data_IF_607102020000
#
_entry.id   IF_607102020000
#
_cell.length_a   1.000
_cell.length_b   1.000
_cell.length_c   1.000
_cell.angle_alpha   90.00
_cell.angle_beta   90.00
_cell.angle_gamma   90.00
#
_symmetry.space_group_name_H-M   'P 1'
#
loop_
_entity.id
_entity.type
_entity.pdbx_description
1 polymer ?
#
# COMPACT_ATOMS: atom_id res chain seq x y z
N UNK A 1 13.57 -24.43 -0.40
CA UNK A 1 13.61 -24.02 0.41
C UNK A 1 15.16 -24.30 1.45
N UNK A 2 15.73 -25.54 1.25
CA UNK A 2 16.78 -25.90 2.13
C UNK A 2 17.79 -25.20 2.17
N UNK A 3 18.29 -23.60 1.55
CA UNK A 3 19.12 -23.32 1.07
C UNK A 3 18.82 -21.78 2.29
N UNK A 4 17.63 -21.82 2.70
CA UNK A 4 17.09 -20.47 3.76
C UNK A 4 17.20 -20.63 4.51
N UNK A 5 17.61 -19.57 6.15
CA UNK A 5 17.82 -19.78 7.07
C UNK A 5 16.35 -18.72 7.74
N UNK A 6 16.00 -20.02 8.83
CA UNK A 6 14.76 -19.11 9.35
C UNK A 6 15.26 -17.93 10.59
N UNK A 7 14.79 -17.12 10.76
CA UNK A 7 14.92 -16.15 11.73
C UNK A 7 14.00 -16.68 13.29
N UNK A 8 14.53 -16.37 14.19
CA UNK A 8 14.67 -16.53 15.54
C UNK A 8 15.23 -16.28 16.50
N UNK A 9 14.50 -16.02 18.08
CA UNK A 9 15.10 -15.01 19.31
C UNK A 9 16.93 -15.44 19.42
N UNK A 10 17.36 -16.23 19.42
CA UNK A 10 18.67 -16.43 18.75
C UNK A 10 19.32 -16.73 17.52
N UNK A 11 18.82 -16.47 16.66
CA UNK A 11 19.14 -16.41 14.71
C UNK A 11 18.41 -15.28 14.62
N UNK A 12 19.16 -14.47 14.11
CA UNK A 12 19.27 -13.27 13.71
C UNK A 12 18.32 -12.24 14.49
N UNK A 13 18.79 -11.74 16.20
CA UNK A 13 17.79 -11.22 17.12
C UNK A 13 17.72 -9.88 16.67
N UNK A 14 18.27 -9.05 16.03
CA UNK A 14 18.24 -7.27 15.31
C UNK A 14 16.84 -7.71 14.46
N UNK A 15 16.89 -8.13 13.55
CA UNK A 15 15.90 -8.70 12.83
C UNK A 15 14.11 -9.48 13.07
N UNK A 16 15.34 -10.57 14.43
CA UNK A 16 13.45 -10.76 14.67
C UNK A 16 13.21 -9.87 15.32
N UNK A 17 13.61 -9.04 16.44
CA UNK A 17 13.13 -7.67 17.09
C UNK A 17 11.96 -7.08 15.73
N UNK A 18 12.55 -6.71 14.97
CA UNK A 18 11.86 -5.99 14.19
C UNK A 18 9.85 -6.85 13.27
N UNK A 19 10.70 -7.80 12.94
CA UNK A 19 9.33 -8.62 13.11
C UNK A 19 8.44 -8.91 14.01
N UNK A 20 9.06 -8.73 15.07
CA UNK A 20 8.19 -9.03 16.37
C UNK A 20 7.42 -7.43 16.66
N UNK A 21 8.04 -6.62 16.71
CA UNK A 21 7.29 -5.11 16.65
C UNK A 21 6.31 -5.04 15.66
N UNK A 22 6.66 -5.20 14.46
CA UNK A 22 5.81 -5.02 13.46
C UNK A 22 4.95 -5.95 13.48
N UNK A 23 4.48 -7.30 14.15
CA UNK A 23 3.64 -7.98 14.29
C UNK A 23 2.12 -7.47 15.23
N UNK A 24 2.75 -7.47 16.61
CA UNK A 24 2.02 -6.62 17.36
C UNK A 24 1.76 -5.51 17.20
N UNK A 25 2.09 -4.27 16.75
CA UNK A 25 1.57 -2.90 16.35
C UNK A 25 0.06 -3.28 15.39
N UNK A 26 0.38 -4.05 13.95
CA UNK A 26 -0.26 -4.69 13.05
C UNK A 26 -1.40 -5.96 13.61
N UNK A 27 -1.43 -6.12 14.86
CA UNK A 27 -2.60 -6.86 15.07
C UNK A 27 -2.66 -8.70 14.92
N UNK A 28 -0.97 -8.74 14.15
CA UNK A 28 -1.67 -9.94 13.37
C UNK A 28 -0.61 -11.43 13.94
N UNK A 29 -0.44 -12.40 13.79
CA UNK A 29 0.04 -13.62 13.79
C UNK A 29 1.80 -13.34 13.83
N UNK A 30 2.54 -13.73 14.18
CA UNK A 30 4.25 -13.20 13.89
C UNK A 30 4.08 -14.55 12.68
N UNK A 31 4.86 -14.00 11.32
CA UNK A 31 4.90 -14.84 10.47
C UNK A 31 6.49 -15.73 10.61
N UNK A 32 6.24 -16.63 9.90
CA UNK A 32 7.86 -17.11 9.75
C UNK A 32 8.67 -16.21 8.69
N UNK A 33 9.82 -15.77 8.97
CA UNK A 33 10.54 -15.08 8.17
C UNK A 33 11.81 -16.17 7.86
N UNK A 34 11.99 -15.61 6.80
CA UNK A 34 13.54 -16.56 6.45
C UNK A 34 14.39 -15.49 5.20
N UNK A 35 15.85 -15.70 5.55
CA UNK A 35 16.67 -15.32 5.32
C UNK A 35 17.22 -16.26 3.78
N UNK A 36 17.14 -15.58 2.82
CA UNK A 36 17.43 -16.34 1.15
C UNK A 36 18.35 -15.33 0.64
N UNK A 37 19.67 -16.27 -0.21
CA UNK A 37 20.58 -15.55 -1.13
C UNK A 37 19.96 -15.62 -2.39
N UNK A 38 19.03 -14.68 -3.13
CA UNK A 38 19.12 -14.49 -4.88
C UNK A 38 19.72 -13.54 -5.77
N UNK A 39 20.53 -12.91 -5.36
CA UNK A 39 21.38 -12.14 -6.17
C UNK A 39 20.98 -10.66 -6.41
N UNK A 40 19.22 -10.42 -6.20
CA UNK A 40 18.96 -9.36 -6.06
C UNK A 40 18.76 -9.32 -4.41
N UNK A 41 18.46 -7.44 -4.33
CA UNK A 41 17.31 -7.39 -3.32
C UNK A 41 16.06 -7.67 -3.25
N UNK A 42 15.31 -8.10 -2.71
CA UNK A 42 13.78 -8.36 -2.51
C UNK A 42 13.51 -9.22 -1.63
N UNK A 43 12.04 -8.62 -1.21
CA UNK A 43 11.30 -9.41 -0.16
C UNK A 43 9.68 -9.74 -0.40
N UNK A 44 9.55 -10.69 0.08
CA UNK A 44 8.17 -11.23 -0.33
C UNK A 44 7.15 -12.20 0.49
N UNK A 45 6.08 -11.63 0.59
CA UNK A 45 5.23 -12.95 1.40
C UNK A 45 4.95 -14.00 0.83
N UNK A 46 4.96 -15.24 1.44
CA UNK A 46 3.96 -16.28 0.03
C UNK A 46 3.09 -17.54 1.58
N UNK A 47 2.47 -17.77 0.97
CA UNK A 47 1.67 -19.30 1.72
C UNK A 47 -0.06 -18.67 2.29
N UNK A 48 -0.68 -19.67 2.21
CA UNK A 48 -2.27 -19.29 2.40
C UNK A 48 -2.68 -19.38 3.99
N UNK A 49 -2.09 -20.98 4.40
CA UNK A 49 -2.86 -21.16 5.91
C UNK A 49 -1.49 -20.55 7.30
N UNK A 50 -0.24 -20.51 6.98
CA UNK A 50 1.08 -20.08 7.40
C UNK A 50 1.60 -19.33 6.44
N UNK A 51 1.35 -17.76 6.87
CA UNK A 51 1.94 -16.57 5.59
C UNK A 51 3.30 -16.96 6.33
N UNK A 52 4.24 -16.80 5.48
CA UNK A 52 5.85 -17.02 5.50
C UNK A 52 6.56 -15.46 4.57
N UNK A 53 7.57 -14.93 4.94
CA UNK A 53 8.04 -13.90 4.68
C UNK A 53 9.83 -14.20 4.38
N UNK A 54 10.32 -14.21 2.97
CA UNK A 54 11.52 -14.29 2.57
C UNK A 54 12.00 -12.83 2.45
N UNK A 55 13.13 -12.70 3.06
CA UNK A 55 14.21 -11.37 2.82
C UNK A 55 15.43 -11.87 2.31
N UNK A 56 15.98 -11.12 1.22
CA UNK A 56 17.19 -11.41 0.52
C UNK A 56 18.37 -10.77 1.59
N UNK A 57 19.75 -11.61 1.50
CA UNK A 57 20.76 -11.01 2.19
C UNK A 57 20.75 -9.76 1.56
N UNK A 58 21.18 -9.58 -0.18
CA UNK A 58 21.54 -8.63 -0.33
C UNK A 58 20.50 -7.59 -0.19
N UNK A 59 19.51 -7.11 0.33
CA UNK A 59 18.32 -6.67 0.71
C UNK A 59 18.82 -6.29 1.96
N UNK A 60 18.69 -7.19 2.92
CA UNK A 60 19.70 -6.83 4.24
C UNK A 60 20.37 -6.14 4.19
N UNK A 61 21.19 -5.85 3.51
CA UNK A 61 22.71 -5.61 3.46
C UNK A 61 22.29 -3.99 2.82
N UNK A 62 21.48 -3.93 2.03
CA UNK A 62 21.34 -2.45 1.28
C UNK A 62 20.59 -1.57 2.24
N UNK A 63 19.69 -2.26 3.37
CA UNK A 63 18.53 -1.22 3.99
C UNK A 63 19.29 -0.82 5.16
N UNK A 64 18.89 0.02 5.36
CA UNK A 64 19.28 0.70 7.34
C UNK A 64 18.07 -0.01 8.09
N UNK A 65 18.21 -0.12 9.42
CA UNK A 65 17.37 -0.95 10.42
C UNK A 65 15.53 -0.11 10.33
N UNK A 66 15.51 1.55 9.87
CA UNK A 66 14.29 1.32 9.93
C UNK A 66 13.84 1.33 8.35
N UNK A 67 14.92 1.56 7.08
CA UNK A 67 13.97 0.96 6.26
C UNK A 67 13.44 -0.06 5.89
N UNK A 68 14.74 -1.17 6.61
CA UNK A 68 14.18 -2.55 6.69
C UNK A 68 13.08 -3.00 7.61
N UNK A 69 12.88 -2.21 8.50
CA UNK A 69 11.61 -2.14 9.42
C UNK A 69 10.19 -2.02 8.63
N UNK A 70 10.38 -0.90 7.95
CA UNK A 70 9.42 -0.37 6.46
C UNK A 70 8.88 -1.33 5.63
N UNK A 71 10.02 -2.02 4.99
CA UNK A 71 9.86 -3.30 4.12
C UNK A 71 9.29 -4.63 5.00
N UNK A 72 9.63 -4.94 5.92
CA UNK A 72 8.92 -6.13 6.58
C UNK A 72 7.62 -5.07 7.59
N UNK A 73 7.31 -4.55 7.23
CA UNK A 73 5.86 -3.69 7.57
C UNK A 73 5.01 -3.90 6.43
N UNK A 74 5.68 -3.45 5.12
CA UNK A 74 5.21 -3.33 4.32
C UNK A 74 4.15 -4.74 3.57
N UNK A 75 5.57 -5.91 4.00
CA UNK A 75 5.07 -7.26 3.22
C UNK A 75 4.04 -8.04 4.43
N UNK A 76 3.81 -7.49 5.60
CA UNK A 76 2.95 -7.90 6.70
C UNK A 76 1.56 -6.74 6.61
N UNK A 77 1.77 -6.01 6.11
CA UNK A 77 0.50 -5.14 5.69
C UNK A 77 -0.34 -6.20 4.55
N UNK A 78 0.49 -6.71 3.49
CA UNK A 78 -0.01 -7.88 2.60
C UNK A 78 -1.11 -8.97 3.28
N UNK A 79 -0.25 -9.36 4.82
CA UNK A 79 -0.77 -10.63 5.25
C UNK A 79 -2.13 -9.65 6.09
N UNK A 80 -1.91 -8.70 6.82
CA UNK A 80 -3.24 -8.03 7.43
C UNK A 80 -4.14 -8.09 6.18
N UNK A 81 -3.82 -7.09 5.41
CA UNK A 81 -5.25 -7.03 4.14
C UNK A 81 -5.54 -8.30 3.31
N UNK A 82 -5.03 -9.64 3.53
CA UNK A 82 -5.51 -11.01 3.44
C UNK A 82 -5.16 -10.98 1.47
N UNK A 83 -4.11 -9.68 1.25
CA UNK A 83 -3.91 -10.27 -0.67
C UNK A 83 -2.71 -11.31 -1.04
N UNK A 84 -2.31 -12.13 -0.21
CA UNK A 84 -2.10 -13.04 -0.24
C UNK A 84 -3.03 -14.05 -0.61
N UNK A 85 -4.18 -14.27 -0.91
CA UNK A 85 -5.38 -14.87 -1.08
C UNK A 85 -5.58 -15.09 -2.48
N UNK A 86 -6.00 -13.53 -2.85
CA UNK A 86 -6.25 -12.83 -4.03
C UNK A 86 -5.12 -13.40 -5.06
N UNK A 87 -3.58 -12.95 -4.51
CA UNK A 87 -3.03 -13.52 -5.24
C UNK A 87 -2.57 -14.75 -5.82
N UNK A 88 -2.74 -15.92 -4.74
CA UNK A 88 -3.33 -17.50 -5.12
C UNK A 88 -3.93 -17.44 -6.66
N UNK A 89 -5.03 -16.74 -6.21
CA UNK A 89 -5.99 -17.01 -6.99
C UNK A 89 -5.98 -16.36 -8.42
N UNK A 90 -5.35 -14.97 -8.45
CA UNK A 90 -4.70 -14.61 -9.91
C UNK A 90 -3.43 -15.47 -10.52
N UNK A 91 -2.42 -16.24 -9.69
CA UNK A 91 -1.54 -16.88 -10.38
C UNK A 91 -2.47 -18.46 -10.58
N UNK A 92 -3.42 -18.70 -10.28
CA UNK A 92 -4.28 -20.34 -10.76
C UNK A 92 -5.10 -20.31 -11.85
N UNK A 93 -5.69 -18.73 -11.81
CA UNK A 93 -6.25 -18.15 -13.33
C UNK A 93 -5.11 -18.03 -14.40
N UNK A 94 -4.14 -17.56 -14.24
CA UNK A 94 -2.96 -16.79 -15.25
C UNK A 94 -2.15 -18.75 -15.61
N UNK A 95 -1.52 -18.88 -14.81
CA UNK A 95 -0.78 -20.05 -14.58
C UNK A 95 -1.89 -21.55 -15.45
N UNK A 96 -2.40 -21.24 -16.00
CA UNK A 96 -3.44 -22.34 -16.94
C UNK A 96 -4.71 -23.19 -15.52
N UNK A 97 -5.36 -22.64 -14.59
CA UNK A 97 -6.15 -23.10 -14.44
C UNK A 97 -7.53 -22.83 -14.94
N UNK A 98 -7.51 -22.15 -16.49
CA UNK A 98 -8.89 -21.81 -17.58
C UNK A 98 -9.00 -23.02 -18.38
N UNK A 99 -9.95 -23.41 -18.55
CA UNK A 99 -11.06 -24.50 -19.39
C UNK A 99 -9.96 -24.29 -20.36
N UNK A 100 -9.62 -25.48 -21.32
CA UNK A 100 -9.05 -24.99 -22.90
C UNK A 100 -9.96 -24.39 -23.65
N UNK A 101 -11.81 -24.36 -23.60
CA UNK A 101 -12.48 -23.20 -24.30
C UNK A 101 -12.28 -22.14 -24.12
N UNK A 102 -12.32 -21.69 -22.81
CA UNK A 102 -11.89 -19.82 -22.56
C UNK A 102 -10.51 -19.66 -22.99
N UNK A 103 -9.75 -20.64 -23.15
CA UNK A 103 -7.91 -20.40 -23.35
C UNK A 103 -7.94 -20.37 -24.95
N UNK A 104 -8.75 -20.88 -25.56
CA UNK A 104 -9.12 -20.76 -26.85
C UNK A 104 -9.34 -19.66 -27.65
N UNK A 105 -10.31 -18.33 -26.84
CA UNK A 105 -10.59 -16.88 -26.51
C UNK A 105 -9.44 -16.16 -27.35
N UNK A 106 -9.24 -15.66 -27.79
CA UNK A 106 -8.00 -14.45 -28.36
C UNK A 106 -8.13 -13.30 -27.07
N UNK A 107 -7.16 -13.36 -26.53
CA UNK A 107 -6.77 -11.70 -25.69
C UNK A 107 -7.42 -12.34 -24.45
N UNK A 108 -7.94 -13.39 -24.23
CA UNK A 108 -8.94 -13.95 -22.50
C UNK A 108 -7.76 -13.81 -21.61
N UNK A 109 -6.78 -14.35 -21.63
CA UNK A 109 -5.41 -14.62 -20.92
C UNK A 109 -4.96 -12.90 -20.24
N UNK A 110 -4.45 -12.22 -21.48
CA UNK A 110 -3.96 -11.27 -21.38
C UNK A 110 -4.77 -10.44 -20.49
N UNK A 111 -6.06 -10.08 -20.69
CA UNK A 111 -6.83 -9.28 -20.35
C UNK A 111 -7.25 -10.12 -18.84
N UNK A 112 -7.23 -11.07 -18.80
CA UNK A 112 -7.27 -11.66 -16.88
C UNK A 112 -5.81 -11.28 -16.21
N UNK A 113 -5.18 -11.50 -16.89
CA UNK A 113 -3.87 -10.90 -16.62
C UNK A 113 -3.51 -9.27 -15.57
N UNK A 114 -4.25 -8.60 -16.80
CA UNK A 114 -4.22 -7.25 -16.62
C UNK A 114 -5.32 -6.92 -15.64
N UNK A 115 -6.32 -7.54 -15.38
CA UNK A 115 -7.16 -7.20 -14.47
C UNK A 115 -6.43 -7.14 -13.32
N UNK A 116 -5.99 -8.41 -12.93
CA UNK A 116 -5.20 -9.15 -11.74
C UNK A 116 -4.06 -8.08 -11.36
N UNK A 117 -2.96 -7.70 -12.25
CA UNK A 117 -1.73 -6.53 -12.03
C UNK A 117 -2.75 -5.69 -11.67
N UNK A 118 -3.42 -5.08 -12.32
CA UNK A 118 -4.41 -3.92 -11.86
C UNK A 118 -4.49 -3.89 -10.28
N UNK A 119 -4.75 -5.03 -9.71
CA UNK A 119 -5.71 -5.50 -8.55
C UNK A 119 -4.39 -5.25 -7.95
N UNK A 120 -3.59 -6.15 -8.42
CA UNK A 120 -2.44 -5.82 -7.18
C UNK A 120 -1.71 -4.76 -7.21
N UNK A 121 -1.28 -3.97 -8.30
CA UNK A 121 -0.55 -2.27 -8.10
C UNK A 121 -1.40 -1.69 -7.08
N UNK A 122 -3.03 -2.30 -6.52
CA UNK A 122 -3.77 -1.30 -5.90
C UNK A 122 -3.48 -1.45 -4.67
N UNK A 123 -3.31 -3.34 -4.27
CA UNK A 123 -2.80 -3.84 -3.38
C UNK A 123 -1.51 -3.78 -1.71
N UNK A 124 -0.40 -2.63 -3.16
CA UNK A 124 1.12 -2.26 -2.98
C UNK A 124 0.59 -1.15 -1.80
N UNK A 125 -0.32 -0.21 -2.63
CA UNK A 125 -0.78 1.08 -1.93
C UNK A 125 -1.50 0.83 0.00
N UNK A 126 -1.98 -0.14 -0.22
CA UNK A 126 -2.81 -0.54 1.26
C UNK A 126 -1.55 -1.16 1.46
N UNK A 127 -1.06 -1.82 1.37
CA UNK A 127 0.29 -1.97 2.02
C UNK A 127 1.43 -1.20 2.50
N UNK A 128 1.52 0.03 1.64
CA UNK A 128 2.76 1.31 1.75
C UNK A 128 1.84 2.06 3.18
N UNK A 129 0.36 2.16 2.89
CA UNK A 129 -0.23 2.84 4.69
C UNK A 129 -0.02 1.98 5.12
N UNK A 130 -0.07 0.32 5.58
CA UNK A 130 0.18 -0.30 6.81
C UNK A 130 1.62 -0.19 7.00
N UNK A 131 2.44 0.08 6.45
CA UNK A 131 3.75 0.23 6.74
C UNK A 131 4.43 1.64 7.41
N UNK A 132 3.83 2.55 6.46
CA UNK A 132 3.42 4.21 7.11
C UNK A 132 2.80 4.38 8.13
N UNK A 133 2.08 3.53 9.01
CA UNK A 133 1.40 3.59 10.15
C UNK A 133 2.61 2.99 11.44
N UNK A 134 3.01 1.82 10.96
CA UNK A 134 4.08 1.96 11.63
C UNK A 134 5.18 1.98 11.85
N UNK A 135 5.85 2.84 10.72
CA UNK A 135 7.17 3.92 11.10
C UNK A 135 6.75 5.10 11.55
N UNK A 136 5.10 5.23 11.40
CA UNK A 136 5.05 7.29 11.80
C UNK A 136 6.21 8.00 11.16
N UNK A 137 7.09 7.53 9.93
CA UNK A 137 7.52 8.63 9.32
C UNK A 137 7.71 8.02 8.17
N UNK A 138 7.50 8.80 6.87
CA UNK A 138 7.13 8.51 5.55
C UNK A 138 8.87 8.35 4.56
N UNK A 139 9.55 9.14 5.11
CA UNK A 139 11.49 8.96 5.08
C UNK A 139 11.47 7.96 4.73
N UNK A 140 11.94 6.69 5.78
CA UNK A 140 12.62 5.56 5.85
C UNK A 140 11.75 4.68 4.80
N UNK A 141 10.30 4.83 4.80
CA UNK A 141 9.59 3.88 3.71
C UNK A 141 9.93 4.08 2.12
N UNK A 142 10.18 5.36 2.07
CA UNK A 142 10.35 6.03 0.82
C UNK A 142 11.69 6.24 0.01
N UNK A 143 12.64 6.01 1.36
CA UNK A 143 13.64 5.84 1.05
C UNK A 143 14.04 3.98 0.58
N UNK A 144 13.71 3.63 1.14
CA UNK A 144 13.83 2.12 1.15
C UNK A 144 13.14 1.46 -0.32
N UNK A 145 12.16 2.23 -1.14
CA UNK A 145 11.79 1.97 -2.54
C UNK A 145 12.63 2.55 -3.47
N UNK A 146 13.17 3.56 -2.92
CA UNK A 146 14.46 4.52 -3.95
C UNK A 146 15.43 3.45 -4.06
N UNK A 147 15.63 3.03 -2.98
CA UNK A 147 17.11 1.76 -2.84
C UNK A 147 17.15 1.14 -3.98
N UNK A 148 15.63 0.35 -3.64
CA UNK A 148 14.97 -0.72 -4.81
C UNK A 148 15.01 -0.55 -6.41
N UNK A 149 14.82 1.42 -6.64
CA UNK A 149 15.31 1.62 -7.99
C UNK A 149 16.81 1.95 -7.93
N UNK A 150 17.32 1.18 -7.36
CA UNK A 150 19.01 1.05 -7.69
C UNK A 150 19.54 2.90 -7.20
N UNK A 151 19.50 3.62 -5.80
CA UNK A 151 19.74 4.45 -5.54
C UNK A 151 21.06 4.04 -4.51
N UNK A 152 21.93 4.33 -4.39
CA UNK A 152 23.03 3.67 -3.44
C UNK A 152 23.48 4.41 -2.55
N UNK A 153 23.45 3.39 -1.61
CA UNK A 153 23.27 4.06 0.00
C UNK A 153 24.54 5.20 -0.12
N UNK A 154 25.60 5.34 -0.71
CA UNK A 154 27.26 6.06 -0.53
C UNK A 154 26.38 7.05 -1.39
N UNK A 155 25.63 7.40 -1.60
CA UNK A 155 24.95 8.99 -2.59
C UNK A 155 24.03 9.08 -1.73
N UNK A 156 23.23 9.09 -0.92
CA UNK A 156 22.21 9.16 0.00
C UNK A 156 21.34 11.17 -0.26
N UNK A 157 22.86 11.41 0.68
CA UNK A 157 22.98 12.97 0.76
C UNK A 157 23.01 13.75 -0.36
N UNK A 158 23.08 12.90 -1.32
CA UNK A 158 22.97 13.85 -2.89
C UNK A 158 21.64 13.22 -3.24
N UNK A 159 20.86 12.55 -2.98
CA UNK A 159 19.19 12.35 -3.45
C UNK A 159 18.54 12.56 -2.76
N UNK A 160 17.39 13.49 -3.69
CA UNK A 160 16.05 13.91 -3.52
C UNK A 160 14.99 13.28 -3.54
N UNK A 161 14.12 12.57 -1.88
CA UNK A 161 12.96 11.95 -2.11
C UNK A 161 12.10 12.64 -2.35
N UNK A 162 11.93 13.48 -2.68
CA UNK A 162 10.50 14.44 -3.47
C UNK A 162 10.90 14.86 -4.81
N UNK A 163 11.75 15.29 -5.51
CA UNK A 163 12.66 15.56 -6.68
C UNK A 163 12.30 13.77 -7.91
N UNK A 164 12.42 12.54 -6.76
CA UNK A 164 11.88 11.26 -7.27
C UNK A 164 10.44 11.20 -7.66
N UNK A 165 9.56 11.40 -6.53
CA UNK A 165 8.53 11.43 -6.51
C UNK A 165 8.00 12.35 -7.52
N UNK A 166 8.56 13.75 -7.66
CA UNK A 166 7.89 14.89 -9.14
C UNK A 166 7.90 14.24 -10.18
N UNK A 167 9.42 13.42 -10.35
CA UNK A 167 9.44 12.35 -11.98
C UNK A 167 8.06 12.22 -12.51
N UNK A 168 7.28 11.42 -11.68
CA UNK A 168 6.11 10.81 -11.79
C UNK A 168 5.55 11.52 -13.15
N UNK A 169 5.16 13.24 -12.30
CA UNK A 169 3.85 13.88 -13.10
C UNK A 169 4.81 14.32 -13.84
N UNK A 170 6.00 14.74 -13.89
CA UNK A 170 6.65 15.18 -15.67
C UNK A 170 6.01 13.82 -16.45
N UNK A 171 6.59 13.15 -16.22
CA UNK A 171 6.33 11.66 -17.60
C UNK A 171 4.73 11.33 -18.00
N UNK A 172 3.71 11.35 -16.85
CA UNK A 172 2.75 11.66 -17.34
C UNK A 172 2.03 13.33 -17.87
N UNK A 173 2.73 14.37 -17.66
CA UNK A 173 2.08 15.52 -18.58
C UNK A 173 2.82 15.33 -19.98
N UNK A 174 3.79 15.12 -19.96
CA UNK A 174 4.71 14.80 -21.51
C UNK A 174 4.61 13.30 -21.87
N UNK A 175 3.06 12.86 -21.96
CA UNK A 175 2.77 11.14 -21.83
C UNK A 175 1.97 11.72 -23.40
N UNK A 176 2.43 11.11 -24.64
CA UNK A 176 2.33 11.32 -26.11
C UNK A 176 1.06 9.49 -25.81
N UNK A 177 0.17 9.66 -26.90
CA UNK A 177 -0.66 8.52 -26.77
C UNK A 177 0.19 7.40 -26.79
N UNK A 178 1.13 7.11 -27.77
CA UNK A 178 2.39 6.06 -28.29
C UNK A 178 2.33 5.79 -26.54
N UNK A 179 3.19 6.61 -25.60
CA UNK A 179 3.37 6.24 -24.57
C UNK A 179 2.55 5.93 -23.77
N UNK A 180 0.90 6.11 -23.63
CA UNK A 180 0.00 5.49 -23.04
C UNK A 180 -0.35 4.36 -23.64
N UNK A 181 -0.13 4.06 -24.48
CA UNK A 181 -0.78 2.69 -25.44
C UNK A 181 0.49 1.72 -24.86
N UNK A 182 1.63 2.22 -25.20
CA UNK A 182 3.22 1.39 -24.69
C UNK A 182 2.56 1.00 -22.80
N UNK A 183 2.54 1.64 -22.51
CA UNK A 183 2.08 2.06 -20.56
C UNK A 183 1.16 0.76 -20.44
N UNK A 184 -0.05 1.17 -21.63
CA UNK A 184 -1.32 0.10 -20.93
C UNK A 184 -0.57 -1.49 -21.55
N UNK A 185 0.02 -1.53 -22.14
CA UNK A 185 0.51 -2.62 -23.09
C UNK A 185 1.80 -3.01 -21.55
N UNK A 186 2.19 -3.06 -21.00
CA UNK A 186 3.28 -3.02 -20.05
C UNK A 186 3.01 -3.51 -18.73
N UNK A 187 1.73 -2.74 -18.69
CA UNK A 187 0.48 -2.39 -17.28
C UNK A 187 0.07 -3.62 -16.97
N UNK A 188 -0.60 -4.58 -18.56
CA UNK A 188 -0.76 -5.65 -18.52
C UNK A 188 -0.03 -7.23 -17.94
N UNK A 189 1.31 -7.08 -17.44
CA UNK A 189 2.79 -7.76 -17.09
C UNK A 189 2.98 -7.20 -15.63
N UNK A 190 2.66 -5.73 -15.52
CA UNK A 190 3.78 -5.41 -14.41
C UNK A 190 2.47 -5.19 -13.27
N UNK A 191 3.37 -6.33 -12.22
CA UNK A 191 2.38 -6.51 -10.97
C UNK A 191 2.91 -5.28 -10.09
N UNK A 192 3.65 -4.63 -9.83
CA UNK A 192 4.26 -3.43 -9.34
C UNK A 192 3.77 -2.17 -9.97
N UNK A 193 3.38 -1.30 -9.29
CA UNK A 193 3.88 -0.09 -9.74
C UNK A 193 4.36 0.88 -9.25
N UNK A 194 5.24 1.43 -10.44
CA UNK A 194 6.29 2.16 -10.48
C UNK A 194 6.80 2.84 -9.05
N UNK A 195 8.18 2.89 -8.53
CA UNK A 195 8.62 2.91 -7.38
C UNK A 195 8.51 4.77 -7.01
N UNK A 196 8.70 5.01 -7.83
CA UNK A 196 8.49 7.02 -7.81
C UNK A 196 6.95 7.64 -7.97
N UNK A 197 6.04 6.56 -8.29
CA UNK A 197 5.07 6.24 -7.82
C UNK A 197 3.93 6.41 -6.22
N UNK A 198 4.76 4.94 -6.01
CA UNK A 198 4.48 5.12 -4.41
C UNK A 198 5.35 5.63 -3.50
N UNK A 199 6.01 6.40 -3.87
CA UNK A 199 7.10 7.38 -2.78
C UNK A 199 6.05 8.66 -2.69
N UNK A 200 5.54 9.24 -4.09
CA UNK A 200 4.73 9.95 -4.45
C UNK A 200 3.72 9.91 -3.45
N UNK A 201 2.68 8.78 -3.34
CA UNK A 201 1.48 8.28 -3.25
C UNK A 201 1.95 8.41 -1.33
N UNK A 202 2.92 8.00 -0.53
CA UNK A 202 3.42 8.00 0.93
C UNK A 202 3.68 9.26 1.11
N UNK A 203 4.34 10.36 0.54
CA UNK A 203 4.51 11.31 1.06
C UNK A 203 2.99 11.98 0.93
N UNK A 204 1.98 12.27 0.00
CA UNK A 204 0.97 13.26 -0.16
C UNK A 204 -0.52 12.12 1.28
N UNK A 205 -0.25 10.78 1.36
CA UNK A 205 -0.89 10.33 2.39
C UNK A 205 -0.57 10.62 3.97
N UNK A 206 0.73 10.62 4.64
CA UNK A 206 1.74 11.39 5.54
C UNK A 206 0.88 12.82 5.86
N UNK A 207 0.72 13.51 4.35
CA UNK A 207 0.27 14.77 4.78
C UNK A 207 -0.87 15.06 5.23
N UNK A 208 -1.31 14.03 4.91
CA UNK A 208 -3.26 13.69 4.84
C UNK A 208 -4.04 13.86 6.07
N UNK A 209 -5.29 14.41 6.05
CA UNK A 209 -5.87 14.02 7.62
C UNK A 209 -6.31 13.06 8.29
N UNK A 210 -6.52 11.93 6.73
CA UNK A 210 -7.09 10.51 7.05
C UNK A 210 -5.72 9.98 8.11
N UNK A 211 -4.25 10.71 7.62
CA UNK A 211 -3.31 9.88 8.37
C UNK A 211 -3.60 10.58 9.93
N UNK A 212 -3.56 11.57 10.26
CA UNK A 212 -3.79 12.42 10.82
C UNK A 212 -4.62 11.99 11.78
N UNK A 213 -5.08 11.82 11.49
CA UNK A 213 -6.80 11.45 12.12
C UNK A 213 -6.44 9.68 12.96
N UNK A 214 -5.78 9.08 11.94
CA UNK A 214 -5.67 7.54 12.24
C UNK A 214 -4.71 7.31 13.43
N UNK A 215 -3.27 8.41 13.65
CA UNK A 215 -2.19 8.29 14.17
C UNK A 215 -2.58 8.94 15.62
N UNK A 216 -3.32 9.86 15.40
CA UNK A 216 -3.93 10.81 17.25
C UNK A 216 -5.16 9.71 17.63
N UNK A 217 -5.35 8.77 17.43
CA UNK A 217 -6.12 7.74 17.64
C UNK A 217 -7.28 7.68 17.23
N UNK A 218 -7.86 8.74 16.29
CA UNK A 218 -9.53 8.34 15.57
C UNK A 218 -9.45 7.72 15.08
N UNK A 219 -9.87 6.71 15.05
CA UNK A 219 -10.43 5.31 14.19
C UNK A 219 -11.91 5.89 13.88
N UNK A 220 -11.98 5.82 12.10
CA UNK A 220 -13.65 6.17 11.75
C UNK A 220 -14.25 4.72 12.18
N UNK A 221 -15.73 4.85 12.49
CA UNK A 221 -16.59 3.84 12.74
C UNK A 221 -16.91 3.16 11.86
N UNK A 222 -17.30 1.80 10.76
CA UNK A 222 -18.16 1.58 9.46
C UNK A 222 -18.97 1.84 9.27
N UNK A 223 -19.45 3.03 10.09
CA UNK A 223 -20.36 3.74 9.84
C UNK A 223 -20.06 5.25 8.94
N UNK A 224 -19.16 5.45 9.89
CA UNK A 224 -18.24 6.95 9.19
C UNK A 224 -17.45 6.71 8.07
N UNK A 225 -17.21 5.15 8.05
CA UNK A 225 -16.35 5.19 6.29
C UNK A 225 -17.29 5.20 5.23
N UNK A 226 -18.16 4.17 5.78
CA UNK A 226 -19.67 4.05 4.57
C UNK A 226 -20.67 5.41 4.01
N UNK A 227 -20.26 6.54 5.22
CA UNK A 227 -20.84 7.61 5.61
C UNK A 227 -19.85 8.33 4.52
N UNK A 228 -18.40 8.28 4.48
CA UNK A 228 -17.84 8.84 3.83
C UNK A 228 -17.54 8.64 2.64
N UNK A 229 -17.89 7.43 1.93
CA UNK A 229 -17.97 6.70 1.00
C UNK A 229 -19.16 7.37 -0.12
N UNK A 230 -19.95 7.60 0.85
CA UNK A 230 -21.33 7.69 -0.27
C UNK A 230 -21.05 9.55 -0.38
N UNK A 231 -20.19 9.97 0.49
CA UNK A 231 -20.34 11.73 0.47
C UNK A 231 -19.06 11.45 -0.88
N UNK A 232 -17.98 10.74 -1.05
CA UNK A 232 -16.66 10.81 -2.04
C UNK A 232 -17.26 10.20 -3.36
N UNK A 233 -17.85 9.48 -3.25
CA UNK A 233 -18.72 8.44 -4.66
C UNK A 233 -19.90 9.48 -5.22
N UNK A 234 -21.18 9.75 -4.61
CA UNK A 234 -22.40 10.14 -4.93
C UNK A 234 -22.19 11.53 -4.51
N UNK A 235 -21.06 12.42 -4.01
CA UNK A 235 -21.51 13.72 -3.86
C UNK A 235 -22.12 14.53 -3.22
N UNK A 236 -22.61 13.48 -1.83
CA UNK A 236 -23.58 13.76 -0.51
C UNK A 236 -22.07 14.71 0.36
N UNK A 237 -23.12 15.76 0.83
CA UNK A 237 -22.65 16.60 1.60
C UNK A 237 -22.59 16.02 3.32
N UNK A 238 -21.31 16.44 4.08
CA UNK A 238 -22.05 15.69 5.47
C UNK A 238 -21.63 17.06 6.59
N UNK A 239 -22.82 16.53 7.72
CA UNK A 239 -22.51 17.59 8.54
C UNK A 239 -21.51 18.09 9.24
N UNK A 240 -21.14 19.09 9.33
CA UNK A 240 -19.64 19.46 10.64
C UNK A 240 -19.87 19.62 11.70
N UNK A 241 -20.79 19.40 12.15
CA UNK A 241 -21.00 19.15 14.08
C UNK A 241 -21.18 17.95 14.21
N UNK A 242 -21.35 16.64 13.15
CA UNK A 242 -21.68 14.65 13.53
C UNK A 242 -21.09 14.31 12.88
N UNK A 243 -20.65 14.54 11.84
CA UNK A 243 -20.77 13.90 10.42
C UNK A 243 -21.67 12.99 9.90
N UNK A 244 -22.83 12.99 9.99
CA UNK A 244 -23.77 12.37 9.19
C UNK A 244 -24.51 13.18 7.71
N UNK A 245 -24.16 11.82 7.06
CA UNK A 245 -24.62 12.43 5.92
C UNK A 245 -25.69 13.37 6.01
N UNK A 246 -25.56 14.31 5.05
CA UNK A 246 -26.98 15.25 4.38
C UNK A 246 -27.13 15.14 3.03
N UNK A 247 -27.92 14.39 2.27
CA UNK A 247 -28.08 14.24 0.95
C UNK A 247 -28.04 15.74 0.06
N UNK A 248 -29.66 16.02 -0.42
CA UNK A 248 -29.58 17.21 -1.14
C UNK A 248 -30.22 18.31 0.12
N UNK A 249 -30.78 17.60 1.34
CA UNK A 249 -31.06 18.18 2.12
C UNK A 249 -30.37 19.53 3.05
N UNK A 250 -30.93 20.48 2.73
CA UNK A 250 -30.02 21.89 3.67
C UNK A 250 -29.63 21.61 5.28
N UNK A 251 -30.50 20.56 5.78
CA UNK A 251 -30.22 20.57 6.94
C UNK A 251 -29.75 19.16 7.83
N UNK A 252 -29.08 18.81 8.40
CA UNK A 252 -28.92 17.72 9.43
C UNK A 252 -30.23 17.29 10.74
N UNK A 253 -30.50 16.52 10.72
CA UNK A 253 -31.41 16.41 11.91
C UNK A 253 -31.13 16.10 13.45
N UNK A 254 -29.54 15.76 13.02
CA UNK A 254 -28.94 15.59 14.22
C UNK A 254 -29.03 16.99 15.94
N UNK A 255 -29.68 17.63 15.83
CA UNK A 255 -29.92 18.87 16.35
C UNK A 255 -29.12 19.72 16.98
N UNK A 256 -27.83 18.90 16.50
CA UNK A 256 -26.67 19.90 17.33
C UNK A 256 -25.94 21.22 16.48
N UNK A 257 -26.69 21.29 15.42
CA UNK A 257 -26.30 22.72 14.43
C UNK A 257 -27.10 24.30 15.52
N UNK A 258 -27.97 23.94 16.23
CA UNK A 258 -28.39 25.44 16.51
C UNK A 258 -27.65 25.81 17.60
N UNK A 259 -27.13 26.95 17.35
CA UNK A 259 -26.82 28.10 18.07
C UNK A 259 -28.20 28.80 19.13
N UNK A 260 -28.30 28.50 20.01
CA UNK A 260 -29.93 29.20 20.67
C UNK A 260 -29.61 30.46 20.97
N UNK A 261 -28.73 31.34 20.27
CA UNK A 261 -28.62 33.13 20.43
C UNK A 261 -28.42 33.37 18.93
N UNK A 262 -28.17 33.13 17.89
CA UNK A 262 -28.07 33.34 16.35
C UNK A 262 -29.11 32.72 15.57
N UNK A 263 -30.19 32.97 15.05
CA UNK A 263 -31.35 32.42 13.64
C UNK A 263 -30.38 32.27 12.62
N UNK A 264 -28.78 31.90 12.29
CA UNK A 264 -28.10 32.01 11.32
C UNK A 264 -28.14 30.55 11.15
N UNK A 265 -28.59 29.82 9.92
CA UNK A 265 -28.52 28.70 9.19
C UNK A 265 -26.71 29.08 9.23
N UNK A 266 -26.35 27.52 9.43
CA UNK A 266 -24.85 27.20 9.27
C UNK A 266 -24.53 27.51 7.86
N UNK A 267 -23.91 28.23 7.17
CA UNK A 267 -23.36 28.75 5.92
C UNK A 267 -22.28 27.80 5.46
N UNK A 268 -22.79 26.27 4.58
CA UNK A 268 -21.92 25.64 3.80
C UNK A 268 -20.45 26.11 3.40
N UNK A 269 -19.51 26.15 4.15
CA UNK A 269 -18.13 26.54 3.25
C UNK A 269 -17.43 25.08 3.38
#
# INVERSE_FOLDING_TARGET
MYNSVQLGRRQFPSIWRLVNDVAERLGIPVPRVYVARQGEANAFAFGKKTHSIVLTAELIDLMSERELQGIIAHEMGHILCEHMLYMDVGHALTSGALPPLARALPGLEESVNGLFCTWFRAAEYSADRAALLILEDPEPLAASLSRLSGVPRRLEEEFDLRLFAEQVKEYREEATLWSKIVTLGMGLFLSHPEPAKRVGAILEWAESADYQAIVSGRYLTRFEVEALDRVRIEGIRSCPSCGRPVGQAPVCECGLGQDPRQQQLCPLN
#
